data_IF_234338176928
#
_entry.id   IF_234338176928
#
_cell.length_a   1.000
_cell.length_b   1.000
_cell.length_c   1.000
_cell.angle_alpha   90.00
_cell.angle_beta   90.00
_cell.angle_gamma   90.00
#
_symmetry.space_group_name_H-M   'P 1'
#
loop_
_entity.id
_entity.type
_entity.pdbx_description
1 polymer ?
#
# COMPACT_ATOMS: atom_id res chain seq x y z
N UNK A 1 -34.51 -11.60 18.00
CA UNK A 1 -34.55 -10.15 17.03
C UNK A 1 -32.46 -10.06 16.88
N UNK A 2 -32.46 -10.76 15.51
CA UNK A 2 -30.95 -11.18 15.32
C UNK A 2 -30.29 -9.74 14.84
N UNK A 3 -29.30 -8.64 15.35
CA UNK A 3 -28.83 -8.12 14.37
C UNK A 3 -27.56 -8.67 13.74
N UNK A 4 -27.92 -8.31 12.64
CA UNK A 4 -26.28 -8.47 11.98
C UNK A 4 -25.93 -6.30 11.71
N UNK A 5 -24.61 -6.97 12.09
CA UNK A 5 -23.36 -6.05 12.10
C UNK A 5 -23.42 -5.79 10.41
N UNK A 6 -23.42 -4.61 9.92
CA UNK A 6 -23.05 -4.23 8.66
C UNK A 6 -21.70 -3.62 8.92
N UNK A 7 -21.14 -4.40 7.70
CA UNK A 7 -19.59 -4.10 7.99
C UNK A 7 -19.17 -2.62 7.63
N UNK A 8 -19.44 -2.01 8.73
CA UNK A 8 -18.76 -0.41 8.78
C UNK A 8 -17.29 -0.63 8.37
N UNK A 9 -17.07 0.15 7.35
CA UNK A 9 -15.38 0.44 6.89
C UNK A 9 -14.30 0.23 7.53
N UNK A 10 -13.94 -0.56 7.06
CA UNK A 10 -11.90 -0.93 7.25
C UNK A 10 -11.35 0.09 6.81
N UNK A 11 -11.27 1.40 8.14
CA UNK A 11 -10.38 2.13 8.53
C UNK A 11 -9.96 1.17 9.63
N UNK A 12 -8.43 1.04 10.12
CA UNK A 12 -8.28 0.08 11.49
C UNK A 12 -8.77 1.36 12.24
N UNK A 13 -9.67 1.32 12.85
CA UNK A 13 -9.61 2.37 14.25
C UNK A 13 -9.39 2.26 15.41
N UNK A 14 -8.30 2.80 15.66
CA UNK A 14 -7.67 2.72 17.39
C UNK A 14 -8.28 3.13 18.19
N UNK A 15 -8.89 2.96 19.13
CA UNK A 15 -9.01 3.67 20.22
C UNK A 15 -8.04 3.94 21.09
N UNK A 16 -7.72 4.95 22.14
CA UNK A 16 -7.18 5.22 23.26
C UNK A 16 -7.97 5.64 23.88
N UNK A 17 -7.72 5.42 25.47
CA UNK A 17 -8.17 6.13 26.50
C UNK A 17 -7.02 7.32 27.20
N UNK A 18 -7.20 8.30 27.08
CA UNK A 18 -6.06 9.37 27.68
C UNK A 18 -6.43 10.45 28.84
N UNK A 19 -5.29 11.07 29.55
CA UNK A 19 -5.86 11.71 30.82
C UNK A 19 -5.75 13.08 30.78
N UNK A 20 -7.45 13.51 30.52
CA UNK A 20 -7.81 14.82 30.58
C UNK A 20 -7.38 16.07 31.89
N UNK A 21 -7.08 14.72 33.25
CA UNK A 21 -6.44 15.97 34.31
C UNK A 21 -5.44 14.98 35.21
N UNK A 22 -5.38 15.63 36.21
CA UNK A 22 -4.03 15.29 37.02
C UNK A 22 -4.50 13.97 37.89
N UNK A 23 -4.27 12.87 37.78
CA UNK A 23 -4.28 11.83 38.66
C UNK A 23 -3.55 11.63 40.03
N UNK A 24 -3.61 10.67 41.12
CA UNK A 24 -2.55 10.55 41.72
C UNK A 24 -1.62 9.22 41.14
N UNK A 25 -0.35 9.61 41.43
CA UNK A 25 0.92 8.99 40.39
C UNK A 25 0.70 7.66 40.77
N UNK A 26 0.41 7.18 42.20
CA UNK A 26 0.09 5.60 42.07
C UNK A 26 -1.69 4.53 41.24
N UNK A 27 -2.40 5.68 41.17
CA UNK A 27 -3.18 5.50 39.92
C UNK A 27 -3.30 5.38 38.66
N UNK A 28 -2.28 6.39 38.94
CA UNK A 28 -1.64 6.85 37.26
C UNK A 28 -1.07 5.38 36.44
N UNK A 29 0.29 4.82 37.43
CA UNK A 29 0.77 3.95 37.60
C UNK A 29 0.05 2.35 37.36
N UNK A 30 -0.71 2.52 37.94
CA UNK A 30 -1.86 1.16 37.51
C UNK A 30 -2.57 1.39 37.01
N UNK A 31 -3.08 2.28 35.96
CA UNK A 31 -3.73 2.48 35.04
C UNK A 31 -3.07 2.46 33.36
N UNK A 32 -2.24 3.73 33.27
CA UNK A 32 -1.52 4.07 32.40
C UNK A 32 -0.18 3.77 32.48
N UNK A 33 0.60 2.94 33.49
CA UNK A 33 2.10 2.16 33.89
C UNK A 33 2.57 3.47 33.37
N UNK A 34 2.30 4.35 34.19
CA UNK A 34 3.61 5.54 33.76
C UNK A 34 3.29 6.48 32.92
N UNK A 35 2.71 6.27 31.73
CA UNK A 35 1.93 6.77 30.17
C UNK A 35 0.85 7.59 30.37
N UNK A 36 0.71 8.47 29.59
CA UNK A 36 -0.34 9.44 29.45
C UNK A 36 -1.65 8.43 29.06
N UNK A 37 -1.68 7.31 27.75
CA UNK A 37 -2.56 7.16 27.87
C UNK A 37 -2.51 5.07 27.51
N UNK A 38 -3.43 4.66 27.13
CA UNK A 38 -3.80 3.22 26.87
C UNK A 38 -4.61 3.05 25.77
N UNK A 39 -4.02 1.70 24.82
CA UNK A 39 -5.14 1.33 23.77
C UNK A 39 -6.10 1.17 24.39
N UNK A 40 -7.61 1.04 23.85
CA UNK A 40 -8.81 0.17 24.48
C UNK A 40 -8.27 -1.36 24.39
N UNK A 41 -7.91 -1.64 23.52
CA UNK A 41 -7.79 -3.52 23.69
C UNK A 41 -7.12 -3.98 24.41
N UNK A 42 -5.78 -3.13 25.39
CA UNK A 42 -4.98 -3.50 26.14
C UNK A 42 -5.43 -3.47 27.05
N UNK A 43 -6.96 -1.95 27.80
CA UNK A 43 -7.35 -1.83 28.65
C UNK A 43 -8.65 -2.98 28.79
N UNK A 44 -9.02 -2.97 27.53
CA UNK A 44 -9.61 -4.65 28.02
C UNK A 44 -9.70 -6.11 28.43
N UNK A 45 -8.18 -6.03 27.99
CA UNK A 45 -7.27 -7.22 28.38
C UNK A 45 -6.84 -7.39 29.81
N UNK A 46 -6.74 -6.33 30.06
CA UNK A 46 -6.38 -6.01 31.71
C UNK A 46 -7.33 -5.75 32.52
N UNK A 47 -8.98 -5.80 31.89
CA UNK A 47 -9.91 -5.23 32.67
C UNK A 47 -10.20 -4.41 33.28
N UNK A 48 -9.18 -3.34 33.00
CA UNK A 48 -9.49 -1.84 33.72
C UNK A 48 -10.50 -1.03 32.60
N UNK A 49 -11.57 -1.42 31.84
CA UNK A 49 -12.12 -0.52 31.44
C UNK A 49 -13.81 0.08 32.07
N UNK A 50 -14.02 -0.60 33.37
CA UNK A 50 -15.18 -0.66 34.12
C UNK A 50 -14.42 0.83 35.33
N UNK A 51 -13.36 0.83 35.62
CA UNK A 51 -12.18 1.65 35.81
C UNK A 51 -12.17 3.21 35.33
N UNK A 52 -11.35 3.05 34.20
CA UNK A 52 -11.18 3.67 33.17
C UNK A 52 -12.96 4.80 33.13
N UNK A 53 -14.10 4.21 32.67
CA UNK A 53 -15.30 4.30 32.48
C UNK A 53 -15.76 5.20 33.66
N UNK A 54 -15.66 4.82 35.04
CA UNK A 54 -15.74 5.58 35.87
C UNK A 54 -15.10 6.84 36.20
N UNK A 55 -13.53 7.13 35.71
CA UNK A 55 -12.55 7.81 35.50
C UNK A 55 -13.58 9.23 34.55
N UNK A 56 -13.86 8.46 33.23
CA UNK A 56 -14.55 9.31 32.71
C UNK A 56 -15.58 10.01 33.18
N UNK A 57 -16.33 9.46 33.88
CA UNK A 57 -17.74 10.23 34.29
C UNK A 57 -17.00 11.49 35.25
N UNK A 58 -15.84 11.47 35.56
CA UNK A 58 -15.72 12.34 36.58
C UNK A 58 -14.67 13.51 35.83
N UNK A 59 -14.33 12.88 34.48
CA UNK A 59 -13.58 13.99 33.83
C UNK A 59 -12.03 14.06 33.46
N UNK A 60 -11.89 12.88 34.28
CA UNK A 60 -9.94 12.40 34.49
C UNK A 60 -9.73 11.63 32.91
N UNK A 61 -10.52 11.06 32.58
CA UNK A 61 -10.05 10.70 31.16
C UNK A 61 -10.85 10.91 29.82
N UNK A 62 -10.59 10.72 28.68
CA UNK A 62 -11.41 10.48 27.96
C UNK A 62 -11.13 10.13 26.57
N UNK A 63 -11.96 9.53 25.35
CA UNK A 63 -11.63 8.34 24.72
C UNK A 63 -10.92 9.11 23.17
N UNK A 64 -10.04 9.12 22.62
CA UNK A 64 -9.14 9.69 21.25
C UNK A 64 -9.68 8.33 20.29
N UNK A 65 -10.40 8.58 19.29
CA UNK A 65 -9.89 7.96 18.06
C UNK A 65 -8.89 8.13 17.55
N UNK A 66 -8.33 7.34 16.82
CA UNK A 66 -7.22 7.22 16.18
C UNK A 66 -7.58 6.23 14.49
N UNK A 67 -7.94 7.36 13.42
CA UNK A 67 -7.60 7.03 11.98
C UNK A 67 -6.11 6.77 11.99
N UNK A 68 -5.84 5.01 11.45
CA UNK A 68 -5.19 5.51 10.68
C UNK A 68 -5.12 4.77 9.57
N UNK A 69 -4.96 5.81 8.87
CA UNK A 69 -5.24 6.27 7.01
C UNK A 69 -4.01 5.06 6.40
N UNK A 70 -4.61 4.12 5.61
CA UNK A 70 -3.74 2.96 5.27
C UNK A 70 -3.59 3.53 4.00
N UNK A 71 -3.06 4.88 3.53
CA UNK A 71 -2.12 5.14 2.29
C UNK A 71 -1.37 4.15 1.33
N UNK A 72 -2.49 3.56 0.84
CA UNK A 72 -1.71 2.56 -0.30
C UNK A 72 -0.86 3.79 -1.36
N UNK A 73 0.45 3.54 -1.16
CA UNK A 73 1.16 3.95 -2.09
C UNK A 73 0.71 3.62 -3.68
N UNK A 74 0.52 4.83 -4.44
CA UNK A 74 0.28 4.15 -5.88
C UNK A 74 1.52 3.65 -6.36
N UNK A 75 2.07 2.20 -6.33
CA UNK A 75 3.42 1.47 -7.11
C UNK A 75 3.10 1.68 -8.70
N UNK A 76 3.86 2.53 -9.51
CA UNK A 76 4.20 2.54 -10.94
C UNK A 76 4.75 1.45 -11.54
N UNK A 77 4.34 0.72 -12.41
CA UNK A 77 5.25 -0.89 -12.48
C UNK A 77 5.92 -0.01 -14.12
N UNK A 78 7.30 -0.68 -13.97
CA UNK A 78 7.97 0.34 -15.44
C UNK A 78 8.19 -1.45 -16.21
N UNK A 79 8.95 -0.76 -16.99
CA UNK A 79 9.64 -1.73 -18.16
C UNK A 79 11.03 -1.21 -18.57
N UNK A 80 11.89 -1.80 -18.43
CA UNK A 80 13.31 -1.70 -19.59
C UNK A 80 13.61 -2.58 -20.75
N UNK A 81 14.54 -2.48 -21.29
CA UNK A 81 14.91 -3.16 -22.55
C UNK A 81 15.91 -4.57 -21.99
N UNK A 82 15.57 -5.54 -22.06
CA UNK A 82 16.40 -6.63 -21.46
C UNK A 82 18.09 -6.85 -22.18
N UNK A 83 18.11 -6.98 -23.38
CA UNK A 83 18.78 -6.57 -24.73
C UNK A 83 19.57 -5.43 -25.18
N UNK A 84 20.17 -5.55 -25.72
CA UNK A 84 21.40 -4.52 -26.73
C UNK A 84 20.73 -4.40 -27.69
N UNK A 85 20.86 -3.43 -28.42
CA UNK A 85 20.17 -2.87 -29.76
C UNK A 85 20.49 -3.82 -30.53
N UNK A 86 21.46 -4.70 -30.91
CA UNK A 86 22.05 -5.55 -31.78
C UNK A 86 21.39 -6.65 -31.81
N UNK A 87 20.81 -6.97 -30.52
CA UNK A 87 20.32 -8.78 -30.17
C UNK A 87 18.65 -8.18 -30.58
N UNK A 88 18.18 -6.95 -30.20
CA UNK A 88 16.88 -6.54 -30.41
C UNK A 88 16.87 -6.52 -32.34
N UNK A 89 17.60 -5.91 -32.38
CA UNK A 89 17.46 -6.03 -34.07
C UNK A 89 17.47 -7.52 -34.63
N UNK A 90 18.36 -8.42 -34.28
CA UNK A 90 17.85 -9.89 -35.03
C UNK A 90 16.74 -10.77 -34.38
N UNK A 91 16.42 -9.99 -33.44
CA UNK A 91 14.94 -10.33 -33.28
C UNK A 91 13.74 -9.81 -33.99
N UNK A 92 14.14 -8.25 -34.29
CA UNK A 92 13.66 -7.71 -35.03
C UNK A 92 12.72 -8.92 -36.61
N UNK A 93 14.39 -9.14 -37.03
CA UNK A 93 14.94 -9.45 -38.71
C UNK A 93 14.01 -11.12 -38.38
N UNK A 94 14.15 -11.77 -37.22
CA UNK A 94 13.63 -12.97 -37.13
C UNK A 94 11.84 -12.90 -37.44
N UNK A 95 11.07 -11.75 -37.22
CA UNK A 95 9.88 -12.00 -36.68
C UNK A 95 8.92 -12.29 -38.56
N UNK A 96 8.08 -12.82 -37.90
CA UNK A 96 6.96 -13.29 -39.04
C UNK A 96 6.56 -12.11 -39.83
N UNK A 97 6.26 -11.98 -40.94
CA UNK A 97 5.47 -11.33 -41.82
C UNK A 97 3.85 -10.37 -41.49
N UNK A 98 3.33 -9.38 -41.15
CA UNK A 98 2.30 -9.05 -40.41
C UNK A 98 2.64 -8.68 -38.41
N UNK A 99 3.87 -8.80 -37.94
CA UNK A 99 4.01 -8.28 -36.54
C UNK A 99 4.42 -7.03 -36.34
N UNK A 100 3.62 -6.19 -37.01
CA UNK A 100 4.00 -4.85 -37.10
C UNK A 100 3.99 -3.57 -35.72
N UNK A 101 3.36 -4.74 -34.70
CA UNK A 101 3.00 -4.04 -33.14
C UNK A 101 4.36 -4.52 -32.33
N UNK A 102 4.73 -5.57 -33.07
CA UNK A 102 6.12 -6.14 -32.19
C UNK A 102 7.58 -5.36 -32.60
N UNK A 103 7.29 -5.30 -33.85
CA UNK A 103 8.17 -4.48 -34.77
C UNK A 103 8.37 -3.12 -34.22
N UNK A 104 7.78 -2.52 -34.08
CA UNK A 104 7.29 -1.31 -33.21
C UNK A 104 7.63 -1.07 -31.89
N UNK A 105 7.57 -1.95 -31.01
CA UNK A 105 7.74 -2.30 -29.43
C UNK A 105 9.17 -2.35 -29.70
N UNK A 106 10.06 -3.50 -30.68
CA UNK A 106 11.61 -3.47 -30.79
C UNK A 106 11.92 -2.29 -30.80
N UNK A 107 11.86 -1.33 -31.99
CA UNK A 107 12.11 0.09 -32.33
C UNK A 107 12.05 0.50 -30.87
N UNK A 108 10.83 1.10 -29.84
CA UNK A 108 10.76 1.42 -29.07
C UNK A 108 11.91 1.31 -27.66
N UNK A 109 11.91 -0.36 -27.99
CA UNK A 109 13.15 -1.09 -27.00
C UNK A 109 14.79 -0.48 -27.33
N UNK A 110 15.34 -0.24 -28.30
CA UNK A 110 16.50 -0.30 -29.13
C UNK A 110 16.63 1.12 -28.86
N UNK A 111 15.87 2.12 -28.94
CA UNK A 111 15.61 3.43 -28.71
C UNK A 111 15.95 4.13 -27.24
N UNK A 112 15.01 3.09 -26.42
CA UNK A 112 14.65 3.11 -24.76
C UNK A 112 16.60 2.96 -24.16
N UNK A 113 17.01 1.92 -25.14
CA UNK A 113 18.48 0.92 -24.36
C UNK A 113 18.47 0.81 -23.31
N UNK A 114 18.95 0.04 -22.62
CA UNK A 114 19.37 -0.91 -21.22
C UNK A 114 19.17 -0.20 -19.92
N UNK A 115 19.74 1.16 -20.29
CA UNK A 115 19.97 1.92 -19.00
C UNK A 115 18.34 2.82 -18.48
N UNK A 116 17.71 3.06 -19.16
CA UNK A 116 16.54 3.91 -19.68
C UNK A 116 15.10 3.00 -19.02
N UNK A 117 14.45 3.14 -18.17
CA UNK A 117 13.24 2.97 -17.38
C UNK A 117 12.32 3.36 -18.14
N UNK A 118 10.77 3.12 -18.65
CA UNK A 118 9.28 3.49 -18.90
C UNK A 118 8.15 3.23 -18.15
N UNK A 119 7.07 4.05 -18.07
CA UNK A 119 6.16 3.41 -17.34
C UNK A 119 5.47 2.45 -18.47
N UNK A 120 4.60 1.31 -17.61
CA UNK A 120 3.51 0.51 -18.25
C UNK A 120 2.25 1.22 -18.85
N UNK A 121 2.09 2.38 -18.11
CA UNK A 121 1.52 3.56 -17.98
C UNK A 121 1.78 4.55 -19.60
N UNK A 122 2.93 4.41 -19.76
CA UNK A 122 2.94 5.66 -21.02
C UNK A 122 2.88 4.80 -22.26
N UNK A 123 3.70 3.05 -22.10
CA UNK A 123 3.57 2.40 -23.31
C UNK A 123 2.27 1.83 -23.66
N UNK A 124 0.90 2.40 -22.85
CA UNK A 124 -0.22 1.83 -23.30
C UNK A 124 -0.71 2.80 -23.71
N UNK A 125 -0.30 4.41 -23.45
CA UNK A 125 -1.05 5.71 -23.97
C UNK A 125 -0.38 5.57 -25.57
N UNK A 126 1.11 5.07 -25.71
CA UNK A 126 1.86 4.70 -26.93
C UNK A 126 0.86 3.98 -27.48
N UNK A 127 -0.11 3.08 -27.21
CA UNK A 127 -1.05 2.04 -27.90
C UNK A 127 0.12 0.76 -27.72
N UNK A 128 0.69 0.30 -26.87
CA UNK A 128 1.20 -1.12 -26.44
C UNK A 128 0.26 -1.88 -25.43
N UNK A 129 -0.66 -3.19 -26.21
CA UNK A 129 -1.45 -3.54 -25.20
C UNK A 129 -0.51 -4.59 -23.70
N UNK A 130 -0.74 -4.46 -22.67
CA UNK A 130 -0.10 -5.20 -21.45
C UNK A 130 0.06 -6.80 -22.13
N UNK A 131 -1.13 -7.05 -22.81
CA UNK A 131 -0.68 -8.21 -23.45
C UNK A 131 0.49 -8.35 -24.38
N UNK A 132 0.95 -7.74 -25.19
CA UNK A 132 2.34 -7.43 -25.80
C UNK A 132 3.46 -7.21 -24.94
N UNK A 133 3.46 -5.87 -24.05
CA UNK A 133 4.09 -6.17 -22.95
C UNK A 133 5.00 -7.56 -22.50
N UNK A 134 3.39 -8.18 -21.94
CA UNK A 134 4.17 -9.69 -21.39
C UNK A 134 4.10 -10.59 -22.01
N UNK A 135 4.27 -10.57 -22.86
CA UNK A 135 4.86 -11.51 -24.21
C UNK A 135 6.09 -11.19 -24.39
N UNK A 136 6.30 -10.07 -24.65
CA UNK A 136 7.72 -9.57 -24.76
C UNK A 136 8.72 -9.63 -23.47
N UNK A 137 8.02 -9.57 -22.47
CA UNK A 137 8.62 -10.08 -21.32
C UNK A 137 9.24 -12.17 -21.12
N UNK A 138 8.14 -12.06 -21.57
CA UNK A 138 8.46 -14.10 -21.40
C UNK A 138 9.55 -14.40 -22.53
N UNK A 139 9.29 -14.15 -23.65
CA UNK A 139 10.53 -13.60 -25.10
C UNK A 139 12.03 -12.82 -24.18
N UNK A 140 11.78 -12.46 -23.04
CA UNK A 140 13.28 -12.19 -22.71
C UNK A 140 13.63 -11.01 -23.36
N UNK A 141 12.51 -9.60 -24.26
CA UNK A 141 12.85 -8.45 -24.86
C UNK A 141 12.96 -6.95 -23.66
N UNK A 142 12.10 -7.54 -22.95
CA UNK A 142 12.25 -6.62 -21.86
C UNK A 142 12.06 -6.99 -20.05
N UNK A 143 12.21 -6.24 -19.11
CA UNK A 143 11.53 -6.90 -17.88
C UNK A 143 11.11 -5.66 -17.08
N UNK A 144 10.19 -6.03 -16.24
CA UNK A 144 9.49 -5.11 -15.45
C UNK A 144 9.94 -4.56 -14.09
#
# INVERSE_FOLDING_TARGET
LQTMLPSVMRADYQKYIYLTDELSEELQDQLFYGLEEISWDQAQERGLLPQLMALRKQQKVDIRYEVTTRNKVKMVRFIQAAKEFEQLEEIRLGLRKGAKKKEQLLYYLQRLGTEKVTAVKEMKELGFSTALLNEAAKNGWLTF
#
